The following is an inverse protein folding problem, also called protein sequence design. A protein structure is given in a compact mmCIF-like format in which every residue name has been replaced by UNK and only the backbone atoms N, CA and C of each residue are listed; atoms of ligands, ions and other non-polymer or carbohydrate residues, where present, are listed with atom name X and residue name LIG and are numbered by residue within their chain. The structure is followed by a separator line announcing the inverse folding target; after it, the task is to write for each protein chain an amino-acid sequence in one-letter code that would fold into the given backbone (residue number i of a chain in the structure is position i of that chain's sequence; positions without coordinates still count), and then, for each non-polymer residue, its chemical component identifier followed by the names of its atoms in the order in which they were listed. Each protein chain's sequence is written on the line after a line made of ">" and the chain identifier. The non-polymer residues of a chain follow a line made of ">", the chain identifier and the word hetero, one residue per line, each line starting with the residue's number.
data_IF_160141009523
#
_entry.id   IF_160141009523
#
_cell.length_a   1.000
_cell.length_b   1.000
_cell.length_c   1.000
_cell.angle_alpha   90.00
_cell.angle_beta   90.00
_cell.angle_gamma   90.00
#
_symmetry.space_group_name_H-M   'P 1'
#
loop_
_entity.id
_entity.type
_entity.pdbx_description
1 polymer ?
#
# COMPACT_ATOMS: atom_id res chain seq x y z
N UNK A 1 -13.01 5.86 -15.59
CA UNK A 1 -12.29 4.63 -16.80
C UNK A 1 -10.31 5.80 -17.39
N UNK A 2 -10.64 6.74 -17.95
CA UNK A 2 -9.46 7.27 -18.56
C UNK A 2 -8.30 7.80 -17.48
N UNK A 3 -8.42 8.11 -16.51
CA UNK A 3 -7.94 8.47 -15.84
C UNK A 3 -7.07 6.68 -14.57
N UNK A 4 -7.68 6.02 -14.80
CA UNK A 4 -7.13 5.08 -14.23
C UNK A 4 -6.31 4.31 -15.04
N UNK A 5 -6.33 4.23 -16.50
CA UNK A 5 -5.38 4.12 -17.61
C UNK A 5 -4.69 4.50 -17.65
N UNK A 6 -4.53 5.72 -17.66
CA UNK A 6 -3.53 6.67 -17.48
C UNK A 6 -2.36 6.82 -16.81
N UNK A 7 -2.94 6.22 -14.92
CA UNK A 7 -2.10 6.02 -14.09
C UNK A 7 -1.60 4.95 -14.14
N UNK A 8 -2.11 3.77 -14.48
CA UNK A 8 -1.75 2.70 -14.81
C UNK A 8 -0.45 2.23 -15.57
N UNK A 9 -0.83 2.82 -16.68
CA UNK A 9 0.68 3.08 -17.63
C UNK A 9 1.43 3.89 -17.09
N UNK A 10 1.19 4.74 -16.35
CA UNK A 10 2.37 5.51 -15.68
C UNK A 10 3.29 4.97 -15.12
N UNK A 11 2.19 3.98 -13.80
CA UNK A 11 2.98 3.17 -13.01
C UNK A 11 3.68 2.05 -14.05
N UNK A 12 3.80 1.38 -15.16
CA UNK A 12 4.49 0.55 -15.53
C UNK A 12 5.67 1.49 -15.86
N UNK A 13 5.54 2.63 -16.91
CA UNK A 13 6.64 3.93 -17.19
C UNK A 13 7.65 3.90 -16.29
N UNK A 14 7.03 4.02 -14.90
CA UNK A 14 8.05 4.43 -13.88
C UNK A 14 8.97 3.16 -13.26
N UNK A 15 8.57 1.72 -13.56
CA UNK A 15 8.64 0.71 -13.10
C UNK A 15 10.11 0.64 -14.08
N UNK A 16 10.05 1.00 -15.16
CA UNK A 16 11.10 0.74 -16.17
C UNK A 16 11.81 1.84 -15.85
N UNK A 17 11.51 3.10 -15.66
CA UNK A 17 12.09 3.96 -15.13
C UNK A 17 13.34 3.94 -14.32
N UNK A 18 12.96 2.94 -12.87
CA UNK A 18 13.63 2.50 -11.83
C UNK A 18 14.99 2.08 -11.91
N UNK A 19 14.77 1.32 -13.36
CA UNK A 19 15.95 0.92 -13.61
C UNK A 19 17.18 1.63 -14.49
N UNK A 20 17.10 2.89 -14.65
CA UNK A 20 17.32 3.88 -15.34
C UNK A 20 17.57 5.10 -13.91
N UNK A 21 17.82 6.21 -14.93
CA UNK A 21 18.32 7.92 -14.51
C UNK A 21 17.12 8.23 -13.87
N UNK A 22 15.95 7.49 -13.34
CA UNK A 22 14.94 8.03 -12.58
C UNK A 22 14.20 9.35 -13.69
N UNK A 23 14.24 9.75 -14.50
CA UNK A 23 14.01 11.22 -15.27
C UNK A 23 12.50 11.20 -15.41
N UNK A 24 11.45 10.32 -15.40
CA UNK A 24 10.36 10.19 -15.27
C UNK A 24 9.82 10.51 -14.18
N UNK A 25 10.06 10.05 -13.39
CA UNK A 25 10.21 10.41 -11.39
C UNK A 25 10.24 11.38 -11.01
N UNK A 26 11.47 12.08 -11.40
CA UNK A 26 11.56 13.47 -11.56
C UNK A 26 10.77 14.56 -11.99
N UNK A 27 10.44 14.33 -12.94
CA UNK A 27 9.88 15.03 -14.04
C UNK A 27 8.17 15.40 -13.41
N UNK A 28 7.49 14.00 -13.04
CA UNK A 28 6.80 13.78 -12.36
C UNK A 28 6.41 14.52 -11.29
N UNK A 29 6.90 14.13 -10.36
CA UNK A 29 7.29 14.91 -8.91
C UNK A 29 7.58 16.61 -9.33
N UNK A 30 8.13 17.32 -9.75
CA UNK A 30 8.47 18.72 -10.36
C UNK A 30 7.43 18.91 -10.57
N UNK A 31 6.78 18.37 -11.79
CA UNK A 31 5.33 18.80 -12.21
C UNK A 31 4.10 19.15 -10.91
N UNK A 32 4.18 18.82 -9.79
CA UNK A 32 3.23 18.81 -8.88
C UNK A 32 2.17 17.46 -8.78
N UNK A 33 2.40 16.64 -9.49
CA UNK A 33 1.06 15.80 -9.97
C UNK A 33 1.08 15.05 -8.86
N UNK A 34 1.83 14.72 -7.61
CA UNK A 34 1.56 14.17 -6.27
C UNK A 34 0.74 15.01 -5.55
N UNK A 35 0.59 15.97 -5.38
CA UNK A 35 -0.28 17.14 -4.95
C UNK A 35 -1.33 17.36 -5.33
N UNK A 36 -1.51 17.31 -6.77
CA UNK A 36 -2.75 17.35 -7.76
C UNK A 36 -3.62 15.70 -7.48
N UNK A 37 -2.80 14.88 -7.24
CA UNK A 37 -3.44 13.12 -7.05
C UNK A 37 -3.84 12.98 -5.67
N UNK A 38 -3.24 13.85 -4.75
CA UNK A 38 -3.52 13.59 -3.06
C UNK A 38 -4.94 14.16 -2.94
N UNK A 39 -4.84 15.88 -3.55
CA UNK A 39 -5.92 16.56 -3.54
C UNK A 39 -6.87 15.89 -4.40
N UNK A 40 -7.29 14.99 -5.44
CA UNK A 40 -7.96 14.03 -5.70
C UNK A 40 -8.56 13.06 -5.02
N UNK A 41 -7.66 12.13 -4.36
CA UNK A 41 -7.89 11.29 -2.98
C UNK A 41 -8.65 11.66 -1.93
N UNK A 42 -8.70 12.79 -1.36
CA UNK A 42 -8.95 13.90 -0.58
C UNK A 42 -10.40 13.77 -0.74
N UNK A 43 -10.95 13.83 -1.94
CA UNK A 43 -12.19 13.87 -2.27
C UNK A 43 -12.96 12.63 -2.90
N UNK A 44 -11.99 11.37 -2.59
CA UNK A 44 -12.65 10.24 -3.23
C UNK A 44 -13.61 10.14 -2.11
N UNK A 45 -14.84 9.47 -2.61
CA UNK A 45 -15.90 8.68 -2.12
C UNK A 45 -15.86 6.99 -2.36
N UNK A 46 -16.00 6.16 -1.93
CA UNK A 46 -16.29 4.90 -1.78
C UNK A 46 -17.07 4.44 -0.85
N UNK A 47 -18.01 3.59 -1.46
CA UNK A 47 -19.07 3.45 -0.49
C UNK A 47 -19.01 1.38 -0.86
N UNK A 48 -18.16 0.78 -0.01
CA UNK A 48 -17.57 -0.50 -0.32
C UNK A 48 -19.03 -1.76 -0.14
N UNK A 49 -20.01 -1.24 0.48
CA UNK A 49 -21.77 -1.86 1.00
C UNK A 49 -22.04 -1.97 -0.53
N UNK A 50 -21.50 -0.95 -1.71
CA UNK A 50 -22.28 -0.92 -2.61
C UNK A 50 -21.32 -1.16 -3.60
N UNK A 51 -19.99 -1.49 -3.44
CA UNK A 51 -19.03 -1.66 -4.53
C UNK A 51 -19.43 -2.61 -6.10
N UNK A 52 -20.44 -3.27 -6.40
CA UNK A 52 -20.69 -3.78 -7.21
C UNK A 52 -21.25 -2.10 -8.53
N UNK A 53 -21.67 -1.08 -7.45
CA UNK A 53 -22.04 0.06 -8.79
C UNK A 53 -20.86 0.41 -9.00
N UNK A 54 -20.89 0.41 -10.57
CA UNK A 54 -19.82 0.84 -12.03
C UNK A 54 -19.08 1.78 -10.98
N UNK A 55 -19.82 3.36 -10.35
CA UNK A 55 -19.16 4.23 -9.66
C UNK A 55 -17.77 3.87 -8.36
N UNK A 56 -18.43 3.12 -7.35
CA UNK A 56 -17.93 2.93 -6.40
C UNK A 56 -16.47 1.49 -6.62
N UNK A 57 -17.03 0.84 -8.00
CA UNK A 57 -16.32 0.22 -8.47
C UNK A 57 -14.92 0.85 -9.22
N UNK A 58 -15.01 2.20 -10.05
CA UNK A 58 -14.13 2.75 -10.47
C UNK A 58 -13.86 3.68 -9.50
N UNK A 59 -14.40 4.24 -8.66
CA UNK A 59 -13.32 4.96 -7.52
C UNK A 59 -12.40 3.78 -6.73
N UNK A 60 -12.85 2.83 -6.31
CA UNK A 60 -11.94 1.41 -5.81
C UNK A 60 -10.95 1.07 -6.40
N UNK A 61 -11.08 0.89 -8.01
CA UNK A 61 -10.18 1.09 -8.89
C UNK A 61 -8.77 2.11 -8.90
N UNK A 62 -9.59 3.18 -9.38
CA UNK A 62 -8.44 4.39 -9.19
C UNK A 62 -7.87 4.23 -7.61
N UNK A 63 -8.45 4.33 -6.65
CA UNK A 63 -7.72 4.18 -5.37
C UNK A 63 -6.39 3.25 -5.58
N UNK A 64 -6.56 2.06 -5.76
CA UNK A 64 -6.16 0.83 -5.80
C UNK A 64 -4.54 1.33 -6.85
N UNK A 65 -5.33 1.73 -8.20
CA UNK A 65 -3.61 2.20 -9.37
C UNK A 65 -3.16 3.46 -8.70
N UNK A 66 -3.62 4.08 -7.92
CA UNK A 66 -2.86 5.36 -7.15
C UNK A 66 -1.76 4.77 -6.37
N UNK A 67 -2.30 3.94 -5.56
CA UNK A 67 -1.58 3.33 -4.28
C UNK A 67 -0.75 2.41 -4.80
N UNK A 68 -0.98 1.88 -5.98
CA UNK A 68 0.72 1.30 -7.04
C UNK A 68 1.85 2.51 -7.62
N UNK A 69 0.90 3.61 -7.85
CA UNK A 69 2.19 4.44 -8.57
C UNK A 69 2.82 4.95 -7.15
N UNK A 70 2.06 5.37 -6.14
CA UNK A 70 2.83 5.99 -4.92
C UNK A 70 3.92 4.70 -4.67
N UNK A 71 3.43 3.14 -4.54
CA UNK A 71 4.40 2.49 -4.06
C UNK A 71 5.67 2.43 -5.02
N UNK A 72 5.37 2.73 -6.63
CA UNK A 72 6.24 2.79 -7.57
C UNK A 72 7.40 4.23 -6.92
N UNK A 73 6.91 5.31 -6.58
CA UNK A 73 7.46 6.42 -6.58
C UNK A 73 8.11 6.37 -5.31
N UNK A 74 7.95 5.86 -3.87
CA UNK A 74 8.20 5.52 -2.28
C UNK A 74 9.74 4.62 -3.45
N UNK A 75 9.63 3.94 -4.41
CA UNK A 75 11.14 3.24 -4.52
C UNK A 75 12.23 4.45 -4.67
N UNK A 76 12.06 5.13 -5.18
CA UNK A 76 12.53 6.33 -5.69
C UNK A 76 13.16 7.35 -4.75
N UNK A 77 14.28 7.94 -5.10
CA UNK A 77 14.98 8.84 -3.87
C UNK A 77 13.68 9.91 -3.81
N UNK A 78 13.35 10.97 -5.18
CA UNK A 78 12.66 12.25 -5.28
C UNK A 78 10.91 11.67 -5.35
N UNK A 79 10.95 10.79 -5.46
CA UNK A 79 9.12 10.26 -5.12
C UNK A 79 8.82 10.56 -3.50
N UNK A 80 9.59 9.35 -3.26
CA UNK A 80 9.91 9.01 -1.35
C UNK A 80 9.94 10.73 -0.76
N UNK A 81 10.85 11.33 -0.93
CA UNK A 81 10.72 12.86 -0.29
C UNK A 81 9.66 13.52 -0.86
N UNK A 82 8.81 13.67 -1.89
CA UNK A 82 7.73 14.37 -2.19
C UNK A 82 6.69 13.77 -1.78
N UNK A 83 6.74 12.31 -1.34
CA UNK A 83 5.69 11.80 -0.70
C UNK A 83 5.43 12.29 0.80
N UNK A 84 6.87 12.63 1.60
CA UNK A 84 6.51 12.64 2.51
C UNK A 84 6.34 14.04 2.94
N UNK A 85 7.14 15.49 1.93
CA UNK A 85 6.80 16.64 1.76
C UNK A 85 5.19 16.40 1.62
N UNK A 86 4.09 16.15 1.18
CA UNK A 86 2.85 16.42 0.91
C UNK A 86 1.88 15.00 1.67
N UNK A 87 2.61 14.62 2.47
CA UNK A 87 1.56 14.13 4.10
C UNK A 87 0.95 13.14 3.61
N UNK A 88 1.50 12.30 2.67
CA UNK A 88 0.57 11.04 1.85
C UNK A 88 0.18 9.94 2.60
N UNK A 89 1.25 9.66 3.25
CA UNK A 89 0.84 8.55 4.43
C UNK A 89 -0.26 9.12 5.65
N UNK A 90 -0.17 10.08 6.19
CA UNK A 90 -1.21 10.81 7.03
C UNK A 90 -2.52 10.88 6.26
N UNK A 91 -2.80 11.60 5.29
CA UNK A 91 -3.67 12.20 4.57
C UNK A 91 -4.35 10.72 4.22
N UNK A 92 -4.04 9.63 3.08
CA UNK A 92 -4.40 8.42 2.74
C UNK A 92 -4.82 7.26 4.04
N UNK A 93 -4.08 7.90 5.18
CA UNK A 93 -4.70 7.06 6.36
C UNK A 93 -5.80 7.89 6.98
N UNK A 94 -6.48 8.94 7.01
CA UNK A 94 -7.31 9.47 7.45
C UNK A 94 -8.62 9.65 6.43
N UNK A 95 -8.46 9.06 5.49
CA UNK A 95 -10.15 9.00 4.27
C UNK A 95 -11.18 8.38 5.33
N UNK A 96 -12.29 9.00 4.82
CA UNK A 96 -13.41 8.61 5.73
C UNK A 96 -13.57 7.25 5.25
N UNK A 97 -13.80 6.85 3.88
CA UNK A 97 -14.02 5.42 3.55
C UNK A 97 -13.49 4.07 4.43
N UNK A 98 -12.34 4.31 4.91
CA UNK A 98 -11.83 3.47 6.30
C UNK A 98 -12.56 2.97 7.34
N UNK A 99 -13.47 4.09 7.69
CA UNK A 99 -14.46 3.64 9.11
C UNK A 99 -15.66 2.85 8.56
N UNK A 100 -15.95 2.93 7.10
CA UNK A 100 -17.29 1.74 7.14
C UNK A 100 -16.93 0.56 6.52
N UNK A 101 -16.30 0.23 7.47
CA UNK A 101 -15.79 -1.53 7.01
C UNK A 101 -17.17 -1.99 7.09
N UNK A 102 -16.76 -2.85 5.87
CA UNK A 102 -17.93 -4.04 5.39
C UNK A 102 -18.65 -4.63 6.61
N UNK A 103 -19.86 -5.26 6.54
CA UNK A 103 -20.25 -5.97 8.01
C UNK A 103 -20.24 -7.24 7.73
N UNK A 104 -19.49 -7.93 6.83
CA UNK A 104 -19.11 -9.54 6.22
C UNK A 104 -17.68 -9.70 7.37
N UNK A 105 -16.94 -8.80 7.38
CA UNK A 105 -15.25 -8.54 8.29
C UNK A 105 -15.72 -9.73 9.55
N UNK A 106 -16.95 -9.12 9.85
CA UNK A 106 -17.75 -9.55 10.89
C UNK A 106 -18.30 -10.72 11.37
N UNK A 107 -18.04 -11.37 9.94
CA UNK A 107 -18.93 -13.00 10.10
C UNK A 107 -18.01 -13.65 9.86
N UNK A 108 -16.96 -13.73 9.33
CA UNK A 108 -15.31 -15.10 9.85
C UNK A 108 -16.16 -16.07 8.85
N UNK A 109 -16.28 -15.67 7.45
CA UNK A 109 -16.48 -16.43 6.16
C UNK A 109 -15.34 -16.80 5.64
N UNK A 110 -14.83 -17.80 4.53
CA UNK A 110 -14.05 -17.56 3.73
C UNK A 110 -13.54 -16.73 3.29
N UNK A 111 -12.44 -16.43 2.85
CA UNK A 111 -11.86 -15.21 2.69
C UNK A 111 -11.70 -15.13 1.13
N UNK A 112 -12.58 -14.23 0.52
CA UNK A 112 -11.69 -14.18 -1.10
C UNK A 112 -11.45 -12.97 -1.12
N UNK A 113 -10.20 -12.27 -2.09
CA UNK A 113 -9.40 -10.83 -2.17
C UNK A 113 -10.28 -10.66 -3.93
N UNK A 114 -11.53 -10.92 -4.00
CA UNK A 114 -12.47 -10.96 -5.25
C UNK A 114 -12.74 -9.20 -5.13
N UNK A 115 -12.79 -8.63 -6.30
CA UNK A 115 -13.65 -6.82 -6.42
C UNK A 115 -14.91 -7.69 -6.11
N UNK A 116 -15.50 -8.89 -6.08
CA UNK A 116 -17.10 -9.26 -6.67
C UNK A 116 -17.39 -8.97 -5.10
N UNK A 117 -16.78 -8.91 -4.30
CA UNK A 117 -17.47 -8.62 -3.13
C UNK A 117 -16.74 -7.44 -2.20
N UNK A 118 -17.95 -6.91 -1.01
CA UNK A 118 -17.64 -5.68 -0.43
C UNK A 118 -16.17 -5.94 0.33
N UNK A 119 -16.10 -6.94 1.14
CA UNK A 119 -14.69 -7.39 1.73
C UNK A 119 -13.52 -7.72 1.09
N UNK A 120 -13.48 -8.15 -0.13
CA UNK A 120 -12.52 -8.12 -0.47
C UNK A 120 -12.05 -6.93 -1.74
N UNK A 121 -12.77 -6.26 -2.22
CA UNK A 121 -12.33 -4.63 -2.40
C UNK A 121 -12.06 -4.11 -1.43
N UNK A 122 -12.26 -4.25 -0.25
CA UNK A 122 -12.35 -3.20 0.70
C UNK A 122 -11.08 -3.91 1.26
N UNK A 123 -10.42 -5.03 1.73
CA UNK A 123 -9.14 -5.70 1.59
C UNK A 123 -8.04 -5.58 0.97
N UNK A 124 -8.60 -5.87 -0.50
CA UNK A 124 -7.60 -5.18 -1.93
C UNK A 124 -6.60 -3.79 -1.68
N UNK A 125 -7.86 -3.16 -1.12
CA UNK A 125 -7.67 -1.12 -1.38
C UNK A 125 -6.83 -1.16 0.06
N UNK A 126 -6.49 -1.88 1.28
CA UNK A 126 -6.27 -1.58 2.30
C UNK A 126 -4.64 -2.01 2.27
N UNK A 127 -4.22 -3.54 1.76
CA UNK A 127 -3.50 -4.21 1.31
C UNK A 127 -2.86 -3.46 0.32
N UNK A 128 -2.73 -2.72 -1.15
CA UNK A 128 -2.52 -1.73 -1.28
C UNK A 128 -1.86 -0.67 -0.35
N UNK A 129 -2.80 0.01 -0.04
CA UNK A 129 -2.32 0.82 1.02
C UNK A 129 -0.71 0.59 1.98
N UNK A 130 -1.12 -0.63 2.42
CA UNK A 130 -0.56 -1.61 3.29
C UNK A 130 1.31 -1.54 2.59
N UNK A 131 1.02 -2.04 1.37
CA UNK A 131 2.17 -2.40 0.55
C UNK A 131 3.01 -0.76 0.36
N UNK A 132 2.03 0.15 0.04
CA UNK A 132 2.30 1.64 -0.05
C UNK A 132 3.85 1.67 1.03
N UNK A 133 2.89 1.76 2.65
CA UNK A 133 3.41 2.09 3.87
C UNK A 133 5.20 0.89 3.85
N UNK A 134 5.06 -0.12 3.20
CA UNK A 134 6.18 -0.95 3.08
C UNK A 134 6.82 -0.36 2.51
N UNK A 135 6.80 0.01 1.36
CA UNK A 135 7.79 0.62 0.24
C UNK A 135 8.35 1.87 0.85
N UNK A 136 7.70 2.74 1.87
CA UNK A 136 8.08 4.03 2.22
C UNK A 136 9.38 3.64 3.41
N UNK A 137 9.25 2.63 4.11
CA UNK A 137 9.89 2.01 5.18
C UNK A 137 10.90 1.48 4.39
N UNK A 138 10.50 0.80 3.35
CA UNK A 138 12.19 0.55 2.72
C UNK A 138 13.50 1.43 2.24
N UNK A 139 12.72 2.84 2.56
CA UNK A 139 14.34 3.84 2.21
C UNK A 139 14.75 4.06 3.16
N UNK A 140 16.80 4.15 3.53
CA UNK A 140 17.85 4.15 4.33
C UNK A 140 17.20 5.69 5.70
N UNK A 141 16.56 6.47 5.32
CA UNK A 141 15.45 7.64 5.79
C UNK A 141 14.36 7.15 6.56
N UNK A 142 14.16 5.92 6.50
CA UNK A 142 12.21 5.58 6.98
C UNK A 142 12.18 6.08 8.50
N UNK A 143 13.15 6.25 9.04
CA UNK A 143 12.97 6.65 10.94
C UNK A 143 12.33 7.41 10.95
N UNK A 144 12.36 8.87 10.01
CA UNK A 144 11.97 9.77 9.80
C UNK A 144 10.34 9.95 9.51
N UNK A 145 9.45 8.65 9.24
CA UNK A 145 8.12 8.52 9.24
C UNK A 145 7.76 7.15 9.99
N UNK A 146 8.98 6.79 10.55
CA UNK A 146 7.76 5.24 11.73
C UNK A 146 6.80 6.10 12.92
N UNK A 147 6.74 7.12 12.86
CA UNK A 147 5.41 7.84 13.77
C UNK A 147 4.12 7.85 12.92
N UNK A 148 4.58 8.50 11.88
CA UNK A 148 3.24 8.36 11.00
C UNK A 148 2.64 6.73 10.04
N UNK A 149 3.79 5.98 9.63
CA UNK A 149 3.36 5.03 9.85
C UNK A 149 2.67 3.76 10.98
N UNK A 150 2.97 4.21 12.16
CA UNK A 150 2.22 3.63 13.03
C UNK A 150 0.52 4.37 13.33
N UNK A 151 1.15 5.50 13.77
CA UNK A 151 -0.13 6.30 13.54
C UNK A 151 -1.45 5.96 12.78
N UNK A 152 -0.84 5.66 11.28
CA UNK A 152 -1.59 5.01 10.00
C UNK A 152 -2.11 3.63 10.30
N UNK A 153 -1.60 2.67 11.27
CA UNK A 153 -1.95 1.51 11.58
C UNK A 153 -3.16 1.65 12.12
N UNK A 154 -2.85 2.46 13.83
CA UNK A 154 -3.69 2.90 14.92
C UNK A 154 -4.98 3.85 14.40
N UNK A 155 -4.86 4.54 13.62
CA UNK A 155 -6.21 4.98 12.98
C UNK A 155 -7.19 4.05 12.64
N UNK A 156 -6.49 3.13 12.38
CA UNK A 156 -7.40 1.67 11.61
C UNK A 156 -7.20 0.45 12.09
N UNK A 157 -7.40 0.60 13.32
CA UNK A 157 -6.90 -0.22 14.61
C UNK A 157 -8.28 -1.54 14.85
N UNK A 158 -9.84 -0.48 14.29
CA UNK A 158 -10.96 -1.46 14.29
C UNK A 158 -10.37 -2.28 12.77
N UNK A 159 -10.22 -2.44 12.12
CA UNK A 159 -10.00 -3.28 11.16
C UNK A 159 -8.80 -4.20 11.05
N UNK A 160 -7.82 -3.79 11.59
CA UNK A 160 -6.45 -4.53 12.32
C UNK A 160 -6.70 -5.28 13.40
N UNK A 161 -7.83 -4.93 14.99
CA UNK A 161 -8.02 -6.01 15.39
C UNK A 161 -8.73 -7.06 14.73
N UNK A 162 -10.04 -6.61 13.98
CA UNK A 162 -10.43 -7.87 13.20
C UNK A 162 -9.60 -8.69 12.13
N UNK A 163 -9.05 -8.47 11.57
CA UNK A 163 -8.13 -8.82 10.62
C UNK A 163 -7.16 -10.12 11.53
N UNK A 164 -6.78 -9.30 12.90
CA UNK A 164 -6.00 -10.47 13.49
C UNK A 164 -6.89 -11.32 14.36
N UNK A 165 -8.26 -10.98 14.85
CA UNK A 165 -9.03 -12.07 15.57
C UNK A 165 -9.92 -13.35 14.30
N UNK A 166 -10.18 -13.35 13.35
CA UNK A 166 -10.77 -13.17 12.06
C UNK A 166 -9.57 -14.39 10.94
N UNK A 167 -8.74 -13.94 10.96
CA UNK A 167 -7.41 -13.59 9.65
C UNK A 167 -6.16 -13.81 9.90
N UNK A 168 -5.57 -14.46 11.02
CA UNK A 168 -3.82 -14.07 11.30
C UNK A 168 -3.29 -14.62 10.37
N UNK A 169 -3.46 -15.58 9.30
CA UNK A 169 -2.92 -16.02 8.70
C UNK A 169 -2.54 -15.38 7.17
N UNK A 170 -3.75 -14.03 7.09
CA UNK A 170 -4.34 -13.60 6.28
C UNK A 170 -2.86 -13.04 5.52
N UNK A 171 -2.26 -12.90 4.21
CA UNK A 171 -1.04 -12.10 3.58
C UNK A 171 -1.04 -10.39 4.55
N UNK A 172 -2.13 -10.06 4.29
CA UNK A 172 -2.58 -8.74 4.86
C UNK A 172 -1.93 -8.76 6.21
N UNK A 173 -2.47 -9.71 7.45
CA UNK A 173 -2.30 -9.26 8.95
C UNK A 173 -1.00 -9.10 8.68
N UNK A 174 -0.10 -10.65 8.27
CA UNK A 174 1.29 -10.46 7.98
C UNK A 174 1.90 -9.48 7.78
N UNK A 175 1.72 -8.60 6.84
CA UNK A 175 2.00 -7.71 5.95
C UNK A 175 1.95 -6.71 7.22
N UNK A 176 1.22 -6.68 8.15
CA UNK A 176 1.15 -5.52 8.91
C UNK A 176 1.98 -5.28 10.42
N UNK A 177 1.89 -7.03 10.89
CA UNK A 177 2.72 -7.31 11.39
C UNK A 177 3.95 -7.39 11.36
N UNK A 178 4.44 -7.62 10.08
CA UNK A 178 6.14 -7.22 9.64
C UNK A 178 6.19 -5.96 9.42
N UNK A 179 5.57 -4.62 9.31
CA UNK A 179 5.99 -3.36 9.53
C UNK A 179 6.28 -3.10 10.80
N UNK A 180 5.24 -3.44 11.53
CA UNK A 180 5.34 -3.20 12.95
C UNK A 180 6.55 -3.86 13.97
N UNK A 181 7.00 -5.14 13.78
CA UNK A 181 7.97 -5.91 14.27
C UNK A 181 9.62 -5.04 13.71
N UNK A 182 9.72 -4.71 12.14
CA UNK A 182 10.42 -3.46 11.75
C UNK A 182 10.97 -2.83 12.48
N UNK A 183 9.64 -1.43 12.50
CA UNK A 183 9.98 -0.44 12.83
C UNK A 183 9.77 -0.81 14.72
N UNK A 184 9.92 -1.79 15.65
CA UNK A 184 9.57 -2.08 16.61
C UNK A 184 11.42 -2.08 16.82
N UNK A 185 12.22 -2.94 15.77
CA UNK A 185 13.57 -3.42 16.17
C UNK A 185 14.68 -2.65 15.83
N UNK A 186 13.93 -1.95 15.01
CA UNK A 186 15.08 -0.92 14.26
C UNK A 186 14.71 0.49 14.53
N UNK A 187 14.10 1.05 15.41
CA UNK A 187 13.64 2.43 15.65
C UNK A 187 13.21 2.28 17.13
N UNK A 188 14.35 3.03 18.68
CA UNK A 188 14.37 2.62 19.47
C UNK A 188 13.47 3.52 19.92
N UNK A 189 12.86 4.89 19.38
CA UNK A 189 11.80 5.72 19.76
C UNK A 189 10.31 5.39 19.80
N UNK A 190 9.82 4.11 19.05
CA UNK A 190 8.72 3.44 18.34
C UNK A 190 8.58 2.24 19.51
N UNK A 191 9.84 1.73 20.42
CA UNK A 191 9.30 0.88 20.96
C UNK A 191 8.21 0.63 22.42
N UNK A 192 7.99 1.94 22.87
CA UNK A 192 7.30 2.37 23.87
C UNK A 192 5.63 2.23 23.29
N UNK A 193 5.59 3.29 22.46
CA UNK A 193 4.14 3.39 21.55
C UNK A 193 4.12 2.31 21.11
N UNK A 194 4.53 1.49 20.75
CA UNK A 194 4.41 -0.36 19.96
C UNK A 194 3.59 -1.32 21.19
N UNK A 195 4.56 -1.13 22.14
CA UNK A 195 4.26 -2.32 23.53
C UNK A 195 2.76 -1.33 24.48
N UNK A 196 2.70 -0.15 24.14
CA UNK A 196 1.91 0.68 25.11
C UNK A 196 0.47 0.24 24.58
N UNK A 197 0.64 0.52 23.07
CA UNK A 197 -0.85 0.32 22.28
C UNK A 197 -0.92 -0.96 21.62
N UNK A 198 -1.96 -1.51 22.34
CA UNK A 198 -3.16 -2.84 22.14
C UNK A 198 -2.95 -3.45 21.18
N UNK A 199 -3.31 -2.33 19.86
CA UNK A 199 -3.27 -3.00 18.58
C UNK A 199 -1.94 -3.29 18.22
N UNK A 200 -0.73 -2.63 18.51
CA UNK A 200 0.53 -2.54 17.56
C UNK A 200 0.94 -3.85 18.29
N UNK A 201 0.91 -4.15 19.46
CA UNK A 201 1.90 -4.92 20.38
C UNK A 201 1.04 -6.26 20.39
N UNK A 202 -0.40 -6.57 20.06
CA UNK A 202 -1.02 -7.60 19.44
C UNK A 202 -0.53 -8.05 17.79
N UNK A 203 -0.39 -7.07 16.90
CA UNK A 203 0.27 -7.67 15.86
C UNK A 203 1.68 -7.44 16.23
N UNK A 204 2.78 -7.27 17.03
CA UNK A 204 3.84 -7.65 17.06
C UNK A 204 4.20 -9.08 17.54
N UNK A 205 3.11 -9.57 18.61
CA UNK A 205 2.68 -10.92 19.39
C UNK A 205 2.42 -11.50 18.39
N UNK A 206 1.93 -11.26 17.47
CA UNK A 206 1.39 -12.69 15.73
C UNK A 206 2.55 -12.97 15.44
N UNK A 207 3.34 -11.52 14.90
CA UNK A 207 4.97 -12.11 14.28
C UNK A 207 5.89 -12.82 14.83
N UNK A 208 5.92 -12.62 16.46
CA UNK A 208 6.70 -13.19 16.85
C UNK A 208 6.49 -14.80 17.13
N UNK A 209 5.14 -14.74 17.51
CA UNK A 209 4.60 -16.20 17.85
C UNK A 209 4.65 -17.35 17.03
N UNK A 210 4.78 -16.81 15.48
CA UNK A 210 3.58 -16.90 14.73
C UNK A 210 4.54 -17.77 13.58
N UNK A 211 6.24 -17.75 14.33
CA UNK A 211 7.23 -17.45 12.86
C UNK A 211 7.51 -19.42 13.17
N UNK A 212 7.26 -19.96 12.44
CA UNK A 212 8.51 -21.10 11.49
C UNK A 212 9.67 -20.42 11.27
N UNK A 213 10.79 -20.74 11.37
CA UNK A 213 12.07 -20.16 11.64
C UNK A 213 12.30 -20.51 9.89
N UNK A 214 11.69 -19.46 9.01
CA UNK A 214 11.92 -20.02 7.57
C UNK A 214 11.85 -18.10 6.81
N UNK A 215 12.99 -17.68 6.42
CA UNK A 215 13.39 -16.84 5.74
C UNK A 215 12.37 -15.99 4.76
N UNK A 216 11.95 -14.83 4.96
CA UNK A 216 11.22 -13.99 4.47
C UNK A 216 12.17 -13.01 4.06
N UNK A 217 13.26 -13.33 3.34
CA UNK A 217 14.05 -12.39 2.81
C UNK A 217 13.31 -11.13 2.10
N UNK A 218 13.96 -9.92 2.53
CA UNK A 218 13.45 -8.63 1.80
C UNK A 218 13.22 -8.55 -0.11
N UNK A 219 13.95 -10.07 -0.38
CA UNK A 219 14.02 -10.08 -2.29
C UNK A 219 13.41 -9.93 -2.72
N UNK A 220 11.51 -10.36 -2.35
CA UNK A 220 10.91 -10.02 -2.89
C UNK A 220 10.02 -8.84 -3.50
N UNK A 221 10.92 -7.69 -3.05
CA UNK A 221 10.34 -6.21 -4.20
C UNK A 221 11.21 -7.17 -5.46
N UNK A 222 9.73 -6.62 -6.44
CA UNK A 222 9.83 -7.25 -8.40
C UNK A 222 11.24 -6.40 -8.60
N UNK A 223 12.02 -7.22 -8.04
CA UNK A 223 13.92 -6.59 -8.89
C UNK A 223 14.10 -8.01 -9.82
N UNK A 224 13.27 -7.79 -11.64
CA UNK A 224 13.36 -8.53 -12.65
C UNK A 224 13.11 -9.43 -12.57
N UNK A 225 12.40 -10.23 -13.84
CA UNK A 225 12.37 -10.66 -14.84
C UNK A 225 11.12 -11.68 -15.59
N UNK A 226 10.56 -11.88 -16.24
CA UNK A 226 10.96 -11.12 -18.01
C UNK A 226 8.93 -10.90 -18.52
N UNK A 227 9.41 -9.25 -18.73
CA UNK A 227 8.54 -9.56 -20.03
C UNK A 227 9.28 -9.61 -21.39
N UNK A 228 8.94 -11.14 -21.87
CA UNK A 228 9.33 -11.12 -23.12
C UNK A 228 8.74 -10.45 -24.15
N UNK A 229 9.53 -9.36 -24.23
CA UNK A 229 9.73 -8.43 -26.13
C UNK A 229 9.54 -9.71 -27.15
N UNK A 230 7.98 -9.57 -27.61
CA UNK A 230 8.64 -10.37 -29.35
C UNK A 230 9.12 -9.43 -30.01
N UNK A 231 10.61 -9.76 -30.04
CA UNK A 231 11.57 -8.47 -30.68
C UNK A 231 11.31 -8.95 -31.95
N UNK A 232 10.44 -9.98 -32.38
CA UNK A 232 10.20 -10.34 -34.04
C UNK A 232 8.97 -9.18 -34.78
N UNK A 233 8.73 -8.15 -33.86
CA UNK A 233 7.80 -7.25 -34.72
C UNK A 233 8.19 -6.22 -35.43
N UNK A 234 9.91 -5.77 -35.46
CA UNK A 234 10.51 -4.72 -35.59
C UNK A 234 11.90 -4.82 -36.50
N UNK A 235 12.27 -6.26 -36.79
CA UNK A 235 13.13 -6.81 -38.19
C UNK A 235 12.81 -6.45 -39.16
N UNK A 236 13.16 -5.40 -39.92
CA UNK A 236 13.31 -5.12 -41.39
C UNK A 236 12.59 -5.80 -42.44
N UNK A 237 12.19 -5.44 -43.22
CA UNK A 237 11.71 -5.40 -44.74
C UNK A 237 12.90 -5.57 -45.57
N UNK A 238 12.96 -7.08 -46.29
CA UNK A 238 13.53 -7.05 -47.53
C UNK A 238 12.97 -8.06 -48.91
#
# INVERSE_FOLDING_TARGET
>A
MRQIVAAACLTEILREDLSSNQHVSQYFVKSGNVNSILSSLRNLKIDFNHILDRKNRESCSYFVTIMSLFTRLASTNCGWNALIDYLVVPTVSSLKFWKDIPRGFFTGKEWNQSFETAEGAYTRAFECFMQFCLAMASNPYWKTISCPLLEAIERNQELTNQLIRTHPTLSLTKMIALLVFYIHNLDDNAKEPIETTKCLNDLLLLHTNGAPKTGFELTNLPTRSAFNLPLNLFTKRS
#
